data_IF_232657931835
#
_entry.id   IF_232657931835
#
_cell.length_a   1.000
_cell.length_b   1.000
_cell.length_c   1.000
_cell.angle_alpha   90.00
_cell.angle_beta   90.00
_cell.angle_gamma   90.00
#
_symmetry.space_group_name_H-M   'P 1'
#
loop_
_entity.id
_entity.type
_entity.pdbx_description
1 polymer ?
#
# COMPACT_ATOMS: atom_id res chain seq x y z
N UNK A 1 -8.54 2.97 -7.39
CA UNK A 1 -9.05 3.05 -6.04
C UNK A 1 -8.20 4.65 -5.41
N UNK A 2 -8.99 4.43 -3.93
CA UNK A 2 -8.61 6.12 -3.31
C UNK A 2 -7.96 5.22 -2.60
N UNK A 3 -7.22 6.38 -2.20
CA UNK A 3 -6.67 6.07 -0.65
C UNK A 3 -6.96 5.34 0.72
N UNK A 4 -8.48 5.47 0.73
CA UNK A 4 -9.19 4.86 1.52
C UNK A 4 -9.07 3.39 1.35
N UNK A 5 -10.08 2.94 0.24
CA UNK A 5 -9.85 1.87 -0.37
C UNK A 5 -8.55 0.83 -0.39
N UNK A 6 -7.13 1.74 -0.26
CA UNK A 6 -5.92 0.11 -0.64
C UNK A 6 -5.79 0.60 1.07
N UNK A 7 -6.06 1.47 1.76
CA UNK A 7 -5.90 1.37 3.21
C UNK A 7 -6.78 0.60 4.18
N UNK A 8 -7.98 0.29 3.34
CA UNK A 8 -9.42 -0.70 3.65
C UNK A 8 -8.55 -2.39 3.26
N UNK A 9 -8.12 -2.17 2.02
CA UNK A 9 -7.45 -3.06 1.60
C UNK A 9 -5.99 -4.17 2.41
N UNK A 10 -5.62 -3.07 2.91
CA UNK A 10 -4.44 -3.23 3.80
C UNK A 10 -4.82 -4.01 4.89
N UNK A 11 -5.32 -3.26 5.73
CA UNK A 11 -6.23 -3.47 6.76
C UNK A 11 -6.78 -5.03 6.98
N UNK A 12 -7.42 -5.59 5.91
CA UNK A 12 -7.80 -6.93 5.70
C UNK A 12 -7.05 -8.13 5.44
N UNK A 13 -5.75 -7.42 5.30
CA UNK A 13 -4.62 -8.77 5.23
C UNK A 13 -3.99 -8.80 6.70
N UNK A 14 -3.63 -10.30 6.41
CA UNK A 14 -2.78 -10.70 7.45
C UNK A 14 -1.62 -10.68 8.06
N UNK A 15 -1.02 -10.65 9.23
CA UNK A 15 0.08 -9.60 9.65
C UNK A 15 1.22 -10.06 9.00
N UNK A 16 1.66 -11.26 8.79
CA UNK A 16 2.46 -11.64 7.54
C UNK A 16 2.47 -11.41 6.22
N UNK A 17 1.24 -10.88 5.44
CA UNK A 17 0.65 -10.92 4.21
C UNK A 17 1.02 -8.94 4.35
N UNK A 18 0.80 -8.24 5.59
CA UNK A 18 0.76 -6.49 5.52
C UNK A 18 2.58 -6.10 5.31
N UNK A 19 3.46 -7.36 6.26
CA UNK A 19 4.94 -7.27 6.20
C UNK A 19 5.29 -7.35 4.52
N UNK A 20 4.67 -8.24 3.83
CA UNK A 20 5.08 -8.65 2.64
C UNK A 20 4.90 -7.49 1.41
N UNK A 21 3.51 -7.12 1.53
CA UNK A 21 3.07 -6.17 0.54
C UNK A 21 3.63 -4.98 0.84
N UNK A 22 4.06 -4.35 2.33
CA UNK A 22 4.87 -3.45 2.61
C UNK A 22 6.45 -3.35 1.75
N UNK A 23 6.84 -4.35 1.97
CA UNK A 23 8.08 -4.87 1.29
C UNK A 23 8.00 -4.41 -0.44
N UNK A 24 7.16 -5.50 -0.69
CA UNK A 24 6.76 -5.59 -2.20
C UNK A 24 6.36 -3.52 -2.64
N UNK A 25 6.09 -3.03 -2.01
CA UNK A 25 5.78 -1.73 -2.48
C UNK A 25 7.10 -0.65 -2.15
N UNK A 26 8.03 -1.12 -1.24
CA UNK A 26 9.46 -0.48 -1.00
C UNK A 26 10.36 -0.81 -2.10
N UNK A 27 10.41 -2.43 -2.55
CA UNK A 27 11.24 -2.54 -3.83
C UNK A 27 10.56 -1.83 -5.03
N UNK A 28 9.13 -1.69 -5.60
CA UNK A 28 8.40 -1.02 -6.62
C UNK A 28 8.60 0.37 -6.59
N UNK A 29 8.48 0.68 -5.72
CA UNK A 29 8.24 2.23 -5.68
C UNK A 29 9.49 2.93 -4.73
N UNK A 30 10.13 2.67 -4.15
CA UNK A 30 10.85 2.82 -3.44
C UNK A 30 10.83 3.48 -2.47
N UNK A 31 11.26 3.74 -1.51
CA UNK A 31 11.06 4.12 0.50
C UNK A 31 11.10 2.70 1.27
N UNK A 32 11.00 2.59 2.52
CA UNK A 32 10.97 1.63 3.13
C UNK A 32 9.48 1.08 3.45
N UNK A 33 9.19 -0.20 3.80
CA UNK A 33 7.67 -1.16 4.30
C UNK A 33 7.74 -0.42 5.41
N UNK A 34 8.48 0.06 6.51
CA UNK A 34 7.54 1.57 7.34
C UNK A 34 7.52 2.56 7.44
N UNK A 35 7.81 2.66 6.12
CA UNK A 35 7.24 4.21 5.73
C UNK A 35 6.09 4.20 4.82
N UNK A 36 5.94 3.25 4.49
CA UNK A 36 4.77 2.65 3.85
C UNK A 36 3.45 2.28 4.47
N UNK A 37 3.96 1.38 5.62
CA UNK A 37 3.03 1.44 6.93
C UNK A 37 2.61 2.25 7.17
N UNK A 38 3.40 3.54 7.61
CA UNK A 38 2.56 4.11 8.35
C UNK A 38 2.04 5.50 7.18
N UNK A 39 2.34 5.30 5.96
CA UNK A 39 1.11 6.35 5.09
C UNK A 39 -0.03 5.44 4.99
N UNK A 40 -0.08 4.17 4.84
CA UNK A 40 -1.60 3.44 4.94
C UNK A 40 -1.84 3.58 6.23
N UNK A 41 -1.53 4.08 6.97
CA UNK A 41 -2.17 3.79 8.30
C UNK A 41 -2.99 5.19 8.38
N UNK A 42 -2.33 6.58 7.92
CA UNK A 42 -2.17 7.94 7.89
C UNK A 42 -3.47 7.73 6.78
N UNK A 43 -3.73 6.78 5.98
CA UNK A 43 -4.73 7.02 5.18
C UNK A 43 -5.86 6.50 5.43
N UNK A 44 -6.22 5.05 6.25
CA UNK A 44 -7.32 4.23 7.36
C UNK A 44 -7.44 5.11 8.45
N UNK A 45 -6.56 6.27 8.85
CA UNK A 45 -7.47 7.32 9.42
C UNK A 45 -7.94 8.73 9.37
N UNK A 46 -7.83 8.77 7.95
CA UNK A 46 -8.24 9.84 7.41
C UNK A 46 -7.22 11.06 8.52
N UNK A 47 -6.00 10.53 8.03
CA UNK A 47 -5.13 12.20 9.11
C UNK A 47 -4.52 12.96 7.75
N UNK A 48 -4.50 14.24 8.06
CA UNK A 48 -4.29 15.37 6.58
C UNK A 48 -2.65 15.07 6.46
N UNK A 49 -2.42 13.84 5.38
CA UNK A 49 -0.76 14.01 5.03
C UNK A 49 -0.87 14.09 3.28
N UNK A 50 -0.08 13.98 2.93
CA UNK A 50 0.29 14.24 1.42
C UNK A 50 -0.27 13.72 0.60
N UNK A 51 -1.08 13.99 -0.05
CA UNK A 51 -2.21 13.17 -1.18
C UNK A 51 -1.15 12.23 -2.08
N UNK A 52 -1.62 11.29 -2.14
CA UNK A 52 -1.20 10.13 -3.16
C UNK A 52 -1.18 10.61 -4.12
N UNK A 53 0.26 10.54 -5.03
CA UNK A 53 0.47 11.23 -6.57
C UNK A 53 -0.56 10.23 -7.28
N UNK A 54 -1.39 11.11 -8.51
CA UNK A 54 -1.72 10.12 -9.46
C UNK A 54 -1.35 8.75 -10.10
N UNK A 55 0.40 9.01 -10.36
CA UNK A 55 0.87 7.77 -10.58
C UNK A 55 1.08 6.71 -9.51
N UNK A 56 1.37 7.36 -8.37
CA UNK A 56 1.64 5.80 -7.38
C UNK A 56 -0.09 5.42 -7.01
N UNK A 57 -1.08 6.51 -7.05
CA UNK A 57 -2.01 5.63 -7.08
C UNK A 57 -2.78 4.74 -8.21
N UNK A 58 -2.36 5.21 -9.40
CA UNK A 58 -2.67 4.01 -10.37
C UNK A 58 -1.44 2.19 -10.28
N UNK A 59 -0.35 2.59 -9.92
CA UNK A 59 0.68 1.41 -9.73
C UNK A 59 0.02 0.77 -8.14
N UNK A 60 -0.39 1.04 -7.36
CA UNK A 60 -0.55 0.69 -5.69
C UNK A 60 -2.42 -0.16 -6.90
N UNK A 61 -3.14 0.33 -7.50
CA UNK A 61 -4.68 -0.15 -7.92
C UNK A 61 -3.90 -1.40 -8.69
N UNK A 62 -2.87 -1.24 -9.54
CA UNK A 62 -2.78 -2.39 -10.52
C UNK A 62 -2.49 -3.38 -9.36
N UNK A 63 -1.03 -2.73 -8.75
CA UNK A 63 -0.21 -4.49 -7.90
C UNK A 63 -1.68 -5.20 -7.40
N UNK A 64 -2.63 -4.13 -6.27
CA UNK A 64 -4.02 -4.75 -6.05
C UNK A 64 -4.35 -5.72 -6.41
N UNK A 65 -5.15 -5.17 -7.90
CA UNK A 65 -5.77 -6.03 -8.78
C UNK A 65 -5.17 -6.68 -9.20
N UNK A 66 -3.59 -6.93 -9.47
CA UNK A 66 -3.36 -8.59 -10.04
C UNK A 66 -2.76 -9.18 -9.10
N UNK A 67 -2.79 -8.91 -8.13
CA UNK A 67 -2.05 -9.53 -6.69
C UNK A 67 -0.52 -9.49 -7.12
N UNK A 68 -0.13 -8.80 -7.66
CA UNK A 68 1.67 -8.37 -7.70
C UNK A 68 2.36 -8.84 -6.77
N UNK A 69 2.03 -8.56 -5.49
CA UNK A 69 3.37 -8.93 -4.72
C UNK A 69 3.20 -9.99 -4.17
N UNK A 70 1.73 -10.94 -4.52
CA UNK A 70 2.02 -12.20 -3.83
C UNK A 70 2.71 -12.81 -4.57
N UNK A 71 2.43 -12.67 -6.10
CA UNK A 71 3.16 -13.43 -7.27
C UNK A 71 4.58 -13.39 -7.46
N UNK A 72 5.54 -12.22 -6.62
CA UNK A 72 6.76 -12.20 -6.47
C UNK A 72 7.63 -13.38 -5.81
N UNK A 73 6.32 -14.31 -4.83
CA UNK A 73 7.40 -15.71 -3.80
C UNK A 73 7.45 -16.72 -4.40
#
# INVERSE_FOLDING_TARGET
MTQKEIADYYSRLLNGEKGRFTAFLSMTLGGSPHTWQLKILGWARNIMGRPMSPVVEKELTSIIEKDKWRMSY
#
